data_IF_660372279377
#
_entry.id   IF_660372279377
#
_cell.length_a   1.000
_cell.length_b   1.000
_cell.length_c   1.000
_cell.angle_alpha   90.00
_cell.angle_beta   90.00
_cell.angle_gamma   90.00
#
_symmetry.space_group_name_H-M   'P 1'
#
loop_
_entity.id
_entity.type
_entity.pdbx_description
1 polymer ?
#
# COMPACT_ATOMS: atom_id res chain seq x y z
N UNK A 1 5.28 7.73 17.06
CA UNK A 1 6.23 8.90 16.77
C UNK A 1 6.81 9.94 16.00
N UNK A 2 7.97 9.50 15.18
CA UNK A 2 7.81 9.94 13.81
C UNK A 2 6.51 10.05 12.87
N UNK A 3 5.95 9.64 12.20
CA UNK A 3 5.27 9.03 11.94
C UNK A 3 3.84 10.03 12.18
N UNK A 4 3.60 10.18 13.38
CA UNK A 4 2.62 10.86 13.59
C UNK A 4 3.31 12.70 13.62
N UNK A 5 4.49 12.85 14.39
CA UNK A 5 4.91 14.35 14.04
C UNK A 5 4.67 14.95 12.84
N UNK A 6 5.46 13.76 11.40
CA UNK A 6 5.24 14.17 10.65
C UNK A 6 3.87 14.93 10.05
N UNK A 7 2.62 13.58 10.06
CA UNK A 7 1.11 13.68 9.83
C UNK A 7 0.65 15.42 10.32
N UNK A 8 1.16 15.62 11.25
CA UNK A 8 1.27 16.95 11.98
C UNK A 8 1.28 18.10 11.14
N UNK A 9 2.77 17.85 10.33
CA UNK A 9 2.83 19.52 9.89
C UNK A 9 2.38 19.63 8.45
N UNK A 10 1.64 18.69 8.26
CA UNK A 10 0.82 18.88 6.65
C UNK A 10 0.62 17.24 6.02
N UNK A 11 0.17 18.02 5.21
CA UNK A 11 -0.05 16.39 4.14
C UNK A 11 0.53 15.61 3.26
N UNK A 12 0.71 14.59 3.55
CA UNK A 12 1.69 13.59 3.44
C UNK A 12 1.31 11.96 2.93
N UNK A 13 1.94 11.63 2.15
CA UNK A 13 1.89 10.29 1.43
C UNK A 13 3.00 9.38 2.38
N UNK A 14 2.66 8.22 3.02
CA UNK A 14 3.66 7.33 3.78
C UNK A 14 3.90 6.05 2.71
N UNK A 15 4.37 5.25 2.23
CA UNK A 15 4.40 4.04 1.49
C UNK A 15 5.40 3.00 2.57
N UNK A 16 4.65 1.85 3.16
CA UNK A 16 4.74 1.10 4.51
C UNK A 16 5.14 1.32 5.57
N UNK A 17 6.29 1.24 6.42
CA UNK A 17 6.18 1.77 7.90
C UNK A 17 5.59 1.53 8.63
N UNK A 18 4.01 0.30 8.58
CA UNK A 18 3.48 0.66 9.57
C UNK A 18 2.64 1.76 9.61
N UNK A 19 2.70 2.67 8.97
CA UNK A 19 1.93 4.03 8.58
C UNK A 19 0.64 4.02 8.95
N UNK A 20 -0.20 2.83 8.50
CA UNK A 20 -1.99 2.54 8.54
C UNK A 20 -1.85 2.66 10.06
N UNK A 21 -1.18 1.93 11.24
CA UNK A 21 -1.14 1.61 12.48
C UNK A 21 -0.91 2.84 13.16
N UNK A 22 0.16 3.25 12.98
CA UNK A 22 0.69 4.52 13.59
C UNK A 22 -0.29 5.68 13.44
N UNK A 23 -1.46 5.77 12.30
CA UNK A 23 -1.90 7.14 12.40
C UNK A 23 -3.32 6.30 12.80
N UNK A 24 -4.26 5.16 12.85
CA UNK A 24 -4.93 4.51 13.40
C UNK A 24 -6.07 5.23 14.28
N UNK A 25 -5.64 5.92 15.07
CA UNK A 25 -6.69 6.70 16.25
C UNK A 25 -6.49 8.70 15.37
N UNK A 26 -6.07 8.97 14.13
CA UNK A 26 -6.20 9.91 13.26
C UNK A 26 -7.35 9.65 12.67
N UNK A 27 -8.03 10.96 12.33
CA UNK A 27 -9.34 11.06 11.63
C UNK A 27 -9.09 11.16 10.18
N UNK A 28 -8.10 11.43 9.76
CA UNK A 28 -7.48 12.40 8.82
C UNK A 28 -6.76 11.04 8.04
N UNK A 29 -6.37 10.26 7.57
CA UNK A 29 -5.79 9.43 6.96
C UNK A 29 -6.72 8.52 6.22
N UNK A 30 -6.02 8.32 5.30
CA UNK A 30 -6.74 6.90 4.12
C UNK A 30 -5.54 6.02 3.92
N UNK A 31 -5.99 4.85 4.30
CA UNK A 31 -5.30 3.36 4.08
C UNK A 31 -5.50 2.99 2.76
N UNK A 32 -4.30 2.70 1.94
CA UNK A 32 -4.31 2.01 0.54
C UNK A 32 -3.70 0.58 0.39
N UNK A 33 -4.43 -0.32 0.07
CA UNK A 33 -3.41 -1.81 -0.10
C UNK A 33 -3.33 -2.11 -1.54
N UNK A 34 -2.06 -2.17 -2.53
CA UNK A 34 -2.08 -2.01 -3.12
C UNK A 34 -1.23 -3.87 -3.49
N UNK A 35 -2.05 -4.29 -4.63
CA UNK A 35 -1.77 -5.81 -4.97
C UNK A 35 -1.79 -5.88 -6.79
N UNK A 36 -1.58 -7.17 -7.20
CA UNK A 36 -1.18 -7.40 -8.34
C UNK A 36 -1.29 -8.76 -8.37
N UNK A 37 -1.91 -9.41 -9.65
CA UNK A 37 -1.46 -10.42 -10.17
C UNK A 37 -0.06 -11.10 -10.14
N UNK A 38 0.01 -12.59 -9.84
CA UNK A 38 1.52 -12.69 -10.15
C UNK A 38 2.07 -12.66 -11.46
N UNK A 39 1.17 -13.16 -12.67
CA UNK A 39 1.81 -12.35 -14.34
C UNK A 39 2.53 -10.76 -14.36
N UNK A 40 1.57 -10.04 -13.69
CA UNK A 40 1.99 -8.58 -13.81
C UNK A 40 3.21 -8.46 -12.96
N UNK A 41 3.18 -8.92 -11.76
CA UNK A 41 4.24 -8.77 -10.82
C UNK A 41 5.80 -9.34 -11.05
N UNK A 42 5.51 -10.92 -11.96
CA UNK A 42 6.81 -10.95 -12.99
C UNK A 42 7.30 -10.46 -13.67
N UNK A 43 6.22 -9.59 -14.58
CA UNK A 43 6.92 -8.63 -15.57
C UNK A 43 7.38 -7.52 -14.81
N UNK A 44 7.04 -6.75 -14.46
CA UNK A 44 7.43 -5.66 -13.30
C UNK A 44 8.84 -5.84 -12.48
N UNK A 45 8.89 -7.23 -12.51
CA UNK A 45 10.35 -7.52 -11.61
C UNK A 45 11.06 -7.67 -12.62
N UNK A 46 11.16 -7.81 -14.04
CA UNK A 46 11.76 -7.96 -14.97
C UNK A 46 12.66 -6.48 -15.64
N UNK A 47 11.56 -5.59 -15.56
CA UNK A 47 11.55 -4.62 -16.45
C UNK A 47 12.08 -3.42 -15.14
N UNK A 48 11.41 -3.23 -14.08
CA UNK A 48 11.06 -1.88 -13.38
C UNK A 48 12.17 -2.78 -12.12
N UNK A 49 11.96 -3.57 -11.36
CA UNK A 49 12.60 -3.84 -10.13
C UNK A 49 14.04 -4.65 -10.37
N UNK A 50 14.98 -4.25 -11.70
CA UNK A 50 16.33 -4.50 -11.98
C UNK A 50 16.35 -5.98 -12.36
N UNK A 51 15.41 -6.54 -12.87
CA UNK A 51 15.50 -8.14 -13.18
C UNK A 51 15.08 -9.28 -11.80
N UNK A 52 14.07 -9.18 -10.90
CA UNK A 52 13.69 -9.57 -9.46
C UNK A 52 12.78 -10.70 -10.38
N UNK A 53 13.13 -11.88 -9.46
CA UNK A 53 12.04 -12.86 -10.31
C UNK A 53 10.77 -12.70 -9.44
N UNK A 54 9.94 -13.96 -9.48
CA UNK A 54 8.25 -13.40 -8.71
C UNK A 54 9.15 -14.35 -7.52
N UNK A 55 9.97 -15.00 -7.44
CA UNK A 55 10.02 -15.77 -6.14
C UNK A 55 10.72 -14.54 -4.65
N UNK A 56 11.68 -13.72 -5.53
CA UNK A 56 12.49 -13.11 -5.21
C UNK A 56 11.15 -11.39 -4.71
N UNK A 57 10.55 -11.27 -5.12
CA UNK A 57 9.61 -10.36 -5.14
C UNK A 57 8.49 -11.35 -3.79
N UNK A 58 7.99 -12.63 -3.89
CA UNK A 58 7.46 -12.77 -2.98
C UNK A 58 8.10 -13.16 -1.54
N UNK A 59 9.29 -13.10 -1.36
CA UNK A 59 10.49 -13.47 0.01
C UNK A 59 10.18 -11.84 0.41
N UNK A 60 10.16 -11.08 -0.26
CA UNK A 60 10.25 -9.43 0.14
C UNK A 60 9.01 -9.14 0.85
N UNK A 61 7.53 -9.71 0.16
CA UNK A 61 6.32 -9.12 0.68
C UNK A 61 6.20 -10.57 1.99
N UNK A 62 6.92 -11.57 1.97
CA UNK A 62 6.51 -12.41 3.40
C UNK A 62 7.11 -11.39 4.31
N UNK A 63 8.43 -10.82 4.06
CA UNK A 63 9.46 -10.21 5.05
C UNK A 63 8.34 -9.03 5.61
N UNK A 64 7.61 -8.10 4.83
CA UNK A 64 6.90 -7.14 4.89
C UNK A 64 5.60 -7.29 5.54
N UNK A 65 5.50 -8.58 5.57
CA UNK A 65 4.30 -9.04 6.45
C UNK A 65 4.87 -9.89 7.55
N UNK A 66 5.80 -10.00 7.84
CA UNK A 66 6.24 -10.43 9.34
C UNK A 66 6.42 -9.40 9.98
N UNK A 67 6.77 -8.00 9.15
CA UNK A 67 7.65 -6.69 10.50
C UNK A 67 6.18 -6.61 10.91
N UNK A 68 5.23 -6.18 9.78
CA UNK A 68 3.83 -5.65 10.23
C UNK A 68 2.87 -6.05 11.07
N UNK A 69 3.00 -7.54 10.87
CA UNK A 69 2.18 -8.57 11.80
C UNK A 69 3.29 -8.53 13.13
N UNK A 70 3.97 -8.64 13.41
CA UNK A 70 4.94 -8.25 14.64
C UNK A 70 4.90 -6.99 15.42
N UNK A 71 4.70 -6.06 14.68
CA UNK A 71 4.36 -4.57 15.39
C UNK A 71 3.14 -4.26 15.61
N UNK A 72 2.09 -4.39 14.78
CA UNK A 72 0.82 -4.11 15.37
C UNK A 72 -0.07 -4.92 15.63
N UNK A 73 0.46 -6.38 15.33
CA UNK A 73 -0.56 -7.35 15.67
C UNK A 73 -1.53 -7.29 14.67
N UNK A 74 -1.82 -6.99 13.52
CA UNK A 74 -2.99 -7.33 12.36
C UNK A 74 -1.91 -8.31 11.42
N UNK A 75 -2.73 -8.84 10.35
CA UNK A 75 -2.31 -9.34 9.19
C UNK A 75 -2.21 -8.80 8.60
N UNK A 76 -1.15 -8.67 7.55
CA UNK A 76 -0.64 -7.56 6.68
C UNK A 76 -1.23 -8.10 5.34
N UNK A 77 -2.09 -7.01 4.63
CA UNK A 77 -2.82 -7.69 3.35
C UNK A 77 -4.35 -7.82 3.76
N UNK A 78 -4.89 -7.83 4.45
CA UNK A 78 -6.33 -8.14 5.25
C UNK A 78 -6.84 -6.89 5.02
N UNK A 79 -7.63 -7.15 4.12
CA UNK A 79 -8.54 -5.83 3.68
C UNK A 79 -9.34 -5.13 4.37
N UNK A 80 -9.93 -5.86 5.89
CA UNK A 80 -10.06 -5.04 6.87
C UNK A 80 -9.36 -3.71 7.42
N UNK A 81 -8.24 -4.07 7.26
CA UNK A 81 -7.25 -2.68 7.71
C UNK A 81 -7.22 -1.48 6.94
N UNK A 82 -7.75 -1.76 5.48
CA UNK A 82 -7.69 -0.52 4.90
C UNK A 82 -8.58 -0.13 3.80
N UNK A 83 -8.61 0.70 3.73
CA UNK A 83 -10.04 2.04 3.04
C UNK A 83 -10.15 1.96 1.57
N UNK A 84 -9.53 1.12 0.87
CA UNK A 84 -9.01 0.47 -0.28
C UNK A 84 -8.04 -0.50 -0.70
N UNK A 85 -8.93 -1.03 -1.71
CA UNK A 85 -7.85 -2.45 -2.06
C UNK A 85 -7.51 -2.29 -3.04
N UNK A 86 -6.45 -2.01 -3.98
CA UNK A 86 -6.40 -2.20 -5.36
C UNK A 86 -5.35 -3.16 -6.20
N UNK A 87 -6.40 -3.96 -7.28
CA UNK A 87 -5.53 -4.71 -7.97
C UNK A 87 -5.15 -4.00 -9.46
N UNK A 88 -3.70 -3.50 -9.47
CA UNK A 88 -3.24 -3.12 -10.27
C UNK A 88 -2.99 -3.78 -12.00
N UNK A 89 -2.82 -4.91 -11.76
CA UNK A 89 -3.00 -5.64 -13.01
C UNK A 89 -4.60 -5.66 -14.07
N UNK A 90 -5.64 -5.01 -13.39
CA UNK A 90 -6.47 -4.72 -14.42
C UNK A 90 -6.89 -4.25 -15.99
N UNK A 91 -5.41 -4.02 -16.08
CA UNK A 91 -5.95 -3.59 -17.79
C UNK A 91 -6.08 -2.08 -17.91
N UNK A 92 -5.80 -1.08 -16.41
CA UNK A 92 -5.94 -0.16 -16.72
C UNK A 92 -4.03 0.82 -16.38
N UNK A 93 -4.07 1.70 -17.11
CA UNK A 93 -2.61 2.07 -16.93
C UNK A 93 -2.59 2.56 -15.08
N UNK A 94 -0.96 3.21 -14.72
CA UNK A 94 -0.61 3.16 -13.41
C UNK A 94 -1.35 4.52 -13.31
N UNK A 95 -1.65 5.51 -14.54
CA UNK A 95 -1.61 6.61 -13.88
C UNK A 95 -3.39 6.94 -13.82
N UNK A 96 -3.97 6.35 -14.61
CA UNK A 96 -5.40 5.41 -14.03
C UNK A 96 -5.70 4.92 -13.33
N UNK A 97 -4.82 4.28 -12.29
CA UNK A 97 -5.12 3.15 -11.32
C UNK A 97 -5.51 4.90 -10.25
N UNK A 98 -4.27 5.37 -10.26
CA UNK A 98 -4.03 6.53 -9.55
C UNK A 98 -4.97 7.75 -9.71
N UNK A 99 -5.27 8.61 -10.45
CA UNK A 99 -6.78 9.09 -10.68
C UNK A 99 -8.14 8.44 -10.06
N UNK A 100 -8.21 7.47 -10.10
CA UNK A 100 -9.28 6.19 -9.63
C UNK A 100 -9.08 6.34 -7.98
N UNK A 101 -7.97 6.48 -7.58
CA UNK A 101 -8.23 6.26 -6.39
C UNK A 101 -7.78 8.04 -5.96
N UNK A 102 -7.53 8.79 -6.29
CA UNK A 102 -7.44 10.01 -6.24
C UNK A 102 -9.00 10.79 -6.52
N UNK A 103 -10.03 10.36 -6.87
CA UNK A 103 -11.73 10.63 -7.19
C UNK A 103 -12.40 9.67 -6.05
N UNK A 104 -12.00 8.52 -5.38
CA UNK A 104 -12.31 7.85 -4.48
C UNK A 104 -12.43 8.32 -3.23
N UNK A 105 -10.82 9.03 -2.97
CA UNK A 105 -10.79 9.59 -1.99
C UNK A 105 -11.43 11.17 -1.72
N UNK A 106 -11.85 11.40 -2.82
CA UNK A 106 -12.36 12.80 -2.57
C UNK A 106 -13.94 12.73 -2.66
N UNK A 107 -14.50 11.40 -2.94
CA UNK A 107 -15.63 11.45 -2.84
C UNK A 107 -16.21 11.05 -1.65
N UNK A 108 -15.41 10.40 -0.68
CA UNK A 108 -15.54 9.75 0.70
C UNK A 108 -15.13 10.55 1.52
N UNK A 109 -14.22 11.86 1.56
CA UNK A 109 -13.73 12.78 2.41
C UNK A 109 -15.04 14.29 1.72
N UNK A 110 -15.66 14.06 0.83
CA UNK A 110 -16.46 14.73 0.85
C UNK A 110 -17.81 15.59 1.95
#
# INVERSE_FOLDING_TARGET
AVIRKIAEDGSCIFLGRCADYALRNNDNHFDIFVCADDEFREKRGQTIYEGKSLKELNRENEKRARYYNYYTGRTWGDGANYDLVVNTSKGASLEEVADGIIAYINKVKA
#
